data_IF_355935131014
#
_entry.id   IF_355935131014
#
_cell.length_a   1.000
_cell.length_b   1.000
_cell.length_c   1.000
_cell.angle_alpha   90.00
_cell.angle_beta   90.00
_cell.angle_gamma   90.00
#
_symmetry.space_group_name_H-M   'P 1'
#
loop_
_entity.id
_entity.type
_entity.pdbx_description
1 polymer ?
#
# COMPACT_ATOMS: atom_id res chain seq x y z
N UNK A 1 -1.61 -0.68 6.71
CA UNK A 1 -2.47 -1.66 7.04
C UNK A 1 -3.35 -1.73 5.72
N UNK A 2 -3.32 -2.81 5.53
CA UNK A 2 -4.83 -2.87 4.25
C UNK A 2 -6.00 -4.26 4.95
N UNK A 3 -7.05 -3.44 5.12
CA UNK A 3 -8.02 -4.47 4.83
C UNK A 3 -9.06 -4.37 4.29
N UNK A 4 -9.56 -5.13 3.64
CA UNK A 4 -10.86 -4.82 2.77
C UNK A 4 -12.10 -5.12 3.77
N UNK A 5 -11.81 -5.76 4.74
CA UNK A 5 -13.01 -6.25 5.36
C UNK A 5 -13.84 -5.33 6.36
N UNK A 6 -13.08 -5.00 7.11
CA UNK A 6 -12.87 -3.36 7.79
C UNK A 6 -13.43 -2.26 7.52
N UNK A 7 -12.82 -2.43 6.03
CA UNK A 7 -12.23 -0.59 5.12
C UNK A 7 -10.90 -0.48 5.53
N UNK A 8 -10.05 -0.67 6.04
CA UNK A 8 -9.46 -0.19 7.06
C UNK A 8 -7.78 0.05 6.25
N UNK A 9 -7.46 0.91 5.53
CA UNK A 9 -6.89 1.73 4.63
C UNK A 9 -5.80 2.53 5.34
N UNK A 10 -4.47 2.16 6.17
CA UNK A 10 -3.51 3.29 6.56
C UNK A 10 -1.76 2.63 6.15
N UNK A 11 -1.14 3.75 6.15
CA UNK A 11 0.72 3.62 6.22
C UNK A 11 0.80 4.23 7.06
N UNK A 12 1.69 3.32 7.94
CA UNK A 12 2.04 3.89 9.14
C UNK A 12 3.72 4.23 9.33
N UNK A 13 4.43 4.99 9.99
CA UNK A 13 5.47 5.12 10.13
C UNK A 13 5.49 4.87 11.68
N UNK A 14 5.79 4.02 12.14
CA UNK A 14 6.15 3.95 13.65
C UNK A 14 6.58 4.89 14.42
N UNK A 15 5.77 5.72 15.10
CA UNK A 15 6.02 6.74 16.09
C UNK A 15 6.13 7.88 15.05
N UNK A 16 6.23 8.13 14.02
CA UNK A 16 6.68 9.40 13.24
C UNK A 16 5.26 10.18 12.35
N UNK A 17 4.78 9.31 11.75
CA UNK A 17 3.73 9.77 10.76
C UNK A 17 2.68 8.40 10.44
N UNK A 18 1.15 8.53 10.11
CA UNK A 18 0.00 7.76 9.88
C UNK A 18 -0.28 8.39 8.64
N UNK A 19 -0.82 8.08 7.15
CA UNK A 19 -1.61 8.57 6.50
C UNK A 19 -2.60 7.38 6.50
N UNK A 20 -4.04 7.95 6.42
CA UNK A 20 -5.08 7.17 6.64
C UNK A 20 -5.96 7.70 4.92
N UNK A 21 -6.66 6.52 5.20
CA UNK A 21 -7.54 7.01 3.92
C UNK A 21 -8.66 6.82 4.53
N UNK A 22 -9.98 7.91 4.31
CA UNK A 22 -11.27 8.08 4.94
C UNK A 22 -12.19 8.32 4.01
N UNK A 23 -13.23 8.57 4.13
CA UNK A 23 -14.02 9.12 3.20
C UNK A 23 -14.68 10.02 3.47
N UNK A 24 -14.98 10.67 2.61
CA UNK A 24 -15.95 12.27 2.96
C UNK A 24 -16.94 12.45 2.22
N UNK A 25 -18.25 13.18 2.80
CA UNK A 25 -19.34 13.16 1.80
C UNK A 25 -19.43 14.35 0.90
N UNK A 26 -18.08 14.89 1.09
CA UNK A 26 -17.82 16.31 -0.36
C UNK A 26 -16.72 15.95 -1.45
N UNK A 27 -15.98 15.01 -1.10
CA UNK A 27 -15.44 14.33 -1.97
C UNK A 27 -14.97 13.06 -1.50
N UNK A 28 -15.11 11.78 -2.19
CA UNK A 28 -15.41 10.21 -2.29
C UNK A 28 -14.03 9.24 -1.50
N UNK A 29 -13.24 10.11 -1.56
CA UNK A 29 -11.53 10.05 -1.01
C UNK A 29 -10.99 11.32 -0.68
N UNK A 30 -10.88 10.87 1.23
CA UNK A 30 -9.71 12.03 1.92
C UNK A 30 -8.90 11.21 2.33
N UNK A 31 -7.42 11.72 2.30
CA UNK A 31 -6.30 11.48 2.82
C UNK A 31 -6.15 12.37 4.20
N UNK A 32 -5.66 11.94 5.61
CA UNK A 32 -5.55 12.20 6.65
C UNK A 32 -3.94 11.81 7.46
N UNK A 33 -3.24 12.91 7.15
CA UNK A 33 -1.84 12.96 7.63
C UNK A 33 -1.51 13.26 8.93
N UNK A 34 -1.78 12.40 9.57
CA UNK A 34 -1.01 12.67 11.63
C UNK A 34 0.64 12.43 11.49
N UNK A 35 0.97 13.51 11.86
CA UNK A 35 2.57 13.75 11.45
C UNK A 35 2.60 14.35 12.97
N UNK A 36 3.33 13.37 14.04
CA UNK A 36 3.37 13.38 15.38
C UNK A 36 2.22 14.25 15.90
N UNK A 37 1.96 15.87 16.28
CA UNK A 37 1.13 16.32 17.00
C UNK A 37 0.34 17.04 15.83
N UNK A 38 0.35 16.91 14.76
CA UNK A 38 -0.31 17.73 13.54
C UNK A 38 -1.32 16.74 12.61
N UNK A 39 -2.31 17.10 12.31
CA UNK A 39 -3.36 16.39 11.75
C UNK A 39 -2.98 17.25 10.30
N UNK A 40 -2.59 16.66 8.68
CA UNK A 40 -2.98 17.57 7.72
C UNK A 40 -4.07 16.76 6.91
N UNK A 41 -4.68 17.60 5.97
CA UNK A 41 -5.82 16.84 5.33
C UNK A 41 -5.45 17.03 3.71
N UNK A 42 -5.85 16.21 3.03
CA UNK A 42 -5.35 16.41 1.71
C UNK A 42 -6.33 15.54 0.73
N UNK A 43 -6.90 15.76 -0.56
CA UNK A 43 -7.83 15.71 -1.03
C UNK A 43 -7.57 15.16 -2.72
N UNK A 44 -7.07 13.91 -2.97
CA UNK A 44 -5.96 13.42 -4.04
C UNK A 44 -7.06 13.63 -5.49
N UNK A 45 -8.37 13.57 -4.88
CA UNK A 45 -8.87 13.54 -6.87
C UNK A 45 -9.29 15.44 -7.28
N UNK A 46 -8.99 16.06 -6.50
CA UNK A 46 -8.59 17.55 -6.72
C UNK A 46 -7.69 17.99 -7.46
N UNK A 47 -6.16 16.84 -7.62
CA UNK A 47 -5.21 17.26 -8.01
C UNK A 47 -4.87 16.68 -9.23
N UNK A 48 -5.95 15.65 -10.03
CA UNK A 48 -6.29 14.70 -11.20
C UNK A 48 -7.46 16.16 -12.08
N UNK A 49 -7.71 17.20 -11.38
CA UNK A 49 -8.55 17.95 -12.34
C UNK A 49 -8.28 19.68 -12.25
N UNK A 50 -6.58 19.55 -11.61
CA UNK A 50 -6.14 20.88 -11.69
C UNK A 50 -6.04 21.29 -13.71
N UNK A 51 -6.10 22.53 -13.40
CA UNK A 51 -5.36 22.70 -15.22
C UNK A 51 -4.40 23.15 -14.88
N UNK A 52 -2.81 22.76 -15.56
CA UNK A 52 -1.50 22.69 -15.41
C UNK A 52 -1.39 24.19 -15.46
N UNK A 53 -1.64 25.22 -14.46
CA UNK A 53 -1.03 26.65 -14.30
C UNK A 53 0.43 26.37 -15.45
N UNK A 54 0.54 26.56 -16.26
CA UNK A 54 1.41 27.23 -17.08
C UNK A 54 2.35 28.31 -16.45
N UNK A 55 3.20 27.80 -15.47
CA UNK A 55 4.10 29.46 -14.99
C UNK A 55 5.03 29.79 -16.22
N UNK A 56 4.74 30.79 -16.94
CA UNK A 56 5.58 31.27 -17.71
C UNK A 56 6.18 32.18 -16.69
N UNK A 57 7.59 31.56 -16.72
CA UNK A 57 8.65 32.38 -15.69
C UNK A 57 10.12 31.33 -15.12
N UNK A 58 10.98 31.42 -16.36
CA UNK A 58 11.95 31.09 -16.13
C UNK A 58 13.15 31.02 -14.85
N UNK A 59 13.02 30.06 -14.76
CA UNK A 59 14.25 29.38 -14.03
C UNK A 59 14.54 27.96 -14.35
N UNK A 60 15.62 28.23 -14.67
CA UNK A 60 16.39 27.16 -14.96
C UNK A 60 15.85 25.41 -14.35
N UNK A 61 15.13 24.74 -15.05
CA UNK A 61 14.66 23.44 -14.64
C UNK A 61 16.19 22.48 -14.60
N UNK A 62 16.88 22.78 -13.02
CA UNK A 62 18.07 21.67 -12.62
C UNK A 62 17.20 20.23 -13.15
N UNK A 63 18.06 19.81 -14.17
CA UNK A 63 17.43 18.47 -14.87
C UNK A 63 16.96 17.56 -13.45
N UNK A 64 16.31 17.44 -13.29
CA UNK A 64 15.75 16.29 -12.10
C UNK A 64 16.48 15.10 -12.49
N UNK A 65 17.80 14.85 -11.34
CA UNK A 65 18.22 13.78 -11.53
C UNK A 65 17.56 12.21 -11.36
N UNK A 66 16.95 11.93 -12.63
CA UNK A 66 16.23 10.50 -12.40
C UNK A 66 17.31 9.87 -11.25
N UNK A 67 16.58 9.59 -10.53
CA UNK A 67 17.17 8.37 -9.46
C UNK A 67 16.69 7.17 -9.97
N UNK A 68 17.53 6.71 -11.18
CA UNK A 68 17.42 4.95 -11.33
C UNK A 68 17.75 4.73 -10.00
N UNK A 69 16.57 3.89 -9.00
CA UNK A 69 16.52 2.91 -8.22
C UNK A 69 17.31 1.72 -8.74
N UNK A 70 18.09 0.98 -8.48
CA UNK A 70 18.39 0.06 -8.91
C UNK A 70 17.34 -1.39 -8.36
N UNK A 71 17.16 -2.37 -9.37
CA UNK A 71 16.58 -3.67 -9.25
C UNK A 71 16.74 -4.02 -7.56
N UNK A 72 18.07 -4.10 -7.28
CA UNK A 72 18.90 -4.84 -6.47
C UNK A 72 18.60 -3.80 -5.17
N UNK A 73 17.98 -2.21 -5.01
CA UNK A 73 17.81 -1.84 -4.28
C UNK A 73 16.18 -1.68 -4.09
N UNK A 74 15.66 -1.58 -4.94
CA UNK A 74 13.91 -2.24 -4.96
C UNK A 74 13.39 -3.47 -4.40
N UNK A 75 14.61 -4.68 -4.25
CA UNK A 75 14.46 -5.69 -3.60
C UNK A 75 15.10 -5.51 -2.59
N UNK A 76 15.52 -4.53 -1.95
CA UNK A 76 16.32 -4.61 -0.30
C UNK A 76 15.03 -3.44 0.40
N UNK A 77 14.76 -3.11 -0.73
CA UNK A 77 13.40 -1.82 -0.03
C UNK A 77 12.62 -2.74 0.51
N UNK A 78 12.05 -4.12 -0.63
CA UNK A 78 10.85 -4.75 -0.44
C UNK A 78 10.89 -5.53 1.00
N UNK A 79 12.33 -5.89 1.13
CA UNK A 79 12.60 -6.28 1.83
C UNK A 79 12.73 -6.27 3.52
N UNK A 80 12.76 -5.15 3.61
CA UNK A 80 12.44 -4.15 4.89
C UNK A 80 11.32 -3.86 5.61
N UNK A 81 10.39 -4.29 4.59
CA UNK A 81 9.04 -4.51 5.25
C UNK A 81 8.54 -5.89 5.80
N UNK A 82 8.23 -5.86 6.81
CA UNK A 82 8.17 -7.12 7.60
C UNK A 82 6.67 -7.46 7.32
N UNK A 83 5.94 -8.54 7.00
CA UNK A 83 4.48 -8.67 7.37
C UNK A 83 4.69 -9.35 8.50
N UNK A 84 3.23 -8.47 8.60
CA UNK A 84 2.58 -9.09 10.62
C UNK A 84 1.54 -10.20 10.07
N UNK A 85 0.78 -9.85 9.42
CA UNK A 85 -0.51 -10.78 9.08
C UNK A 85 -0.74 -10.72 7.74
N UNK A 86 -1.01 -11.71 7.19
CA UNK A 86 -1.71 -11.98 5.34
C UNK A 86 -1.97 -13.22 5.45
N UNK A 87 -3.73 -11.96 5.14
CA UNK A 87 -4.86 -13.69 4.78
C UNK A 87 -5.62 -13.14 3.80
N UNK A 88 -5.40 -14.07 2.82
CA UNK A 88 -6.03 -13.71 1.59
C UNK A 88 -7.29 -14.67 1.32
N UNK A 89 -8.72 -14.25 0.87
CA UNK A 89 -9.58 -15.06 0.77
C UNK A 89 -10.28 -14.46 -0.61
N UNK A 90 -10.38 -15.80 -1.64
CA UNK A 90 -10.53 -15.50 -2.95
C UNK A 90 -12.32 -16.47 -3.75
N UNK A 91 -12.56 -15.59 -4.21
CA UNK A 91 -13.75 -16.22 -5.23
C UNK A 91 -13.99 -15.58 -6.24
N UNK A 92 -13.42 -16.80 -7.38
CA UNK A 92 -13.63 -16.08 -8.89
C UNK A 92 -14.71 -16.02 -9.37
N UNK A 93 -15.54 -16.37 -9.10
CA UNK A 93 -17.20 -16.44 -9.15
C UNK A 93 -17.47 -18.28 -10.23
N UNK A 94 -16.72 -18.48 -10.34
CA UNK A 94 -16.41 -20.11 -11.18
C UNK A 94 -16.29 -21.09 -10.15
N UNK A 95 -17.03 -21.90 -10.05
CA UNK A 95 -16.94 -23.20 -9.09
C UNK A 95 -15.67 -24.03 -9.35
N UNK A 96 -15.23 -24.03 -10.75
CA UNK A 96 -14.15 -25.07 -11.10
C UNK A 96 -12.69 -24.45 -10.67
N UNK A 97 -12.60 -23.29 -11.32
CA UNK A 97 -11.56 -22.33 -10.51
C UNK A 97 -11.46 -22.44 -9.78
N UNK A 98 -12.00 -21.71 -8.41
CA UNK A 98 -12.13 -22.37 -6.82
C UNK A 98 -11.61 -23.69 -6.54
N UNK A 99 -11.88 -24.47 -6.93
CA UNK A 99 -12.08 -25.59 -6.99
C UNK A 99 -10.28 -26.26 -6.90
N UNK A 100 -10.03 -25.76 -8.28
CA UNK A 100 -8.48 -25.83 -8.60
C UNK A 100 -7.26 -25.01 -7.59
N UNK A 101 -7.68 -23.83 -7.51
CA UNK A 101 -7.36 -22.76 -6.34
C UNK A 101 -7.09 -23.58 -4.96
N UNK A 102 -8.24 -24.19 -4.77
CA UNK A 102 -8.18 -25.48 -3.25
C UNK A 102 -6.68 -25.94 -2.92
N UNK A 103 -6.17 -26.85 -3.96
CA UNK A 103 -4.77 -27.57 -3.48
C UNK A 103 -3.57 -26.63 -3.87
N UNK A 104 -3.76 -25.39 -4.43
CA UNK A 104 -2.40 -24.35 -4.24
C UNK A 104 -2.53 -23.97 -2.74
N UNK A 105 -3.72 -23.20 -2.75
CA UNK A 105 -3.79 -22.70 -1.29
C UNK A 105 -3.10 -23.27 -0.31
N UNK A 106 -3.78 -24.60 -0.41
CA UNK A 106 -3.32 -25.80 0.98
C UNK A 106 -2.06 -26.30 0.83
N UNK A 107 -1.30 -26.07 -0.23
CA UNK A 107 0.37 -25.88 -0.35
C UNK A 107 0.91 -24.33 0.67
N UNK A 108 0.09 -23.54 0.17
CA UNK A 108 0.63 -22.19 0.42
C UNK A 108 0.72 -22.00 2.31
N UNK A 109 -0.26 -22.71 2.95
CA UNK A 109 -1.10 -22.96 3.72
C UNK A 109 0.29 -23.61 4.67
N UNK A 110 0.52 -24.79 4.48
CA UNK A 110 1.57 -25.78 4.77
C UNK A 110 3.00 -25.01 5.38
N UNK A 111 3.02 -24.10 3.75
CA UNK A 111 4.15 -22.89 3.69
C UNK A 111 4.01 -22.17 4.93
N UNK A 112 3.40 -21.70 5.60
CA UNK A 112 2.84 -21.17 7.13
C UNK A 112 2.38 -19.86 6.53
N UNK A 113 1.08 -20.16 5.51
CA UNK A 113 0.19 -18.90 4.90
C UNK A 113 -1.18 -18.65 5.56
N UNK A 114 -2.01 -18.30 5.01
CA UNK A 114 -3.66 -17.98 5.42
C UNK A 114 -4.40 -17.88 4.20
N UNK A 115 -4.22 -18.53 3.22
CA UNK A 115 -5.20 -18.71 1.86
C UNK A 115 -6.24 -19.27 1.78
N UNK A 116 -7.69 -18.62 1.71
CA UNK A 116 -8.76 -19.60 1.93
C UNK A 116 -9.33 -19.25 0.27
N UNK A 117 -10.27 -20.14 -0.17
CA UNK A 117 -11.18 -20.09 -1.55
C UNK A 117 -12.41 -20.13 -0.63
N UNK A 118 -13.54 -19.59 -1.27
CA UNK A 118 -14.87 -20.00 -1.14
C UNK A 118 -15.89 -19.32 -2.68
N UNK A 119 -17.35 -19.64 -2.26
CA UNK A 119 -17.91 -20.21 -3.11
C UNK A 119 -19.32 -19.11 -2.87
N UNK A 120 -18.88 -17.91 -2.24
CA UNK A 120 -19.95 -17.09 -1.94
C UNK A 120 -19.69 -15.64 -2.10
N UNK A 121 -19.05 -15.41 -3.75
CA UNK A 121 -18.36 -14.04 -4.05
C UNK A 121 -18.23 -13.65 -3.01
N UNK A 122 -17.25 -13.55 -2.17
CA UNK A 122 -16.49 -12.82 -1.29
C UNK A 122 -14.49 -13.12 -1.58
N UNK A 123 -14.36 -11.54 -1.53
CA UNK A 123 -13.06 -11.37 -2.18
C UNK A 123 -12.71 -10.54 -1.00
N UNK A 124 -11.54 -11.35 -0.27
CA UNK A 124 -11.41 -10.68 1.41
C UNK A 124 -9.52 -10.38 1.50
N UNK A 125 -8.86 -9.65 1.47
CA UNK A 125 -7.48 -8.99 1.56
C UNK A 125 -7.28 -8.40 3.11
N UNK A 126 -6.41 -9.37 3.86
CA UNK A 126 -5.95 -8.86 4.93
C UNK A 126 -4.24 -8.37 4.87
N UNK A 127 -3.98 -7.40 4.71
CA UNK A 127 -2.08 -7.21 4.61
C UNK A 127 -1.90 -6.39 5.51
N UNK A 128 -1.17 -6.60 6.65
CA UNK A 128 -0.33 -6.25 7.46
C UNK A 128 0.84 -5.80 7.32
N UNK A 129 1.44 -5.18 6.66
CA UNK A 129 3.25 -5.19 6.43
C UNK A 129 3.36 -3.74 7.37
N UNK A 130 4.40 -4.08 7.95
CA UNK A 130 5.43 -3.19 9.16
C UNK A 130 6.78 -2.56 8.86
N UNK A 131 7.15 -1.42 9.05
CA UNK A 131 8.68 -1.18 8.79
C UNK A 131 9.00 -0.07 9.96
N UNK A 132 10.12 -0.27 10.61
CA UNK A 132 11.21 0.76 11.13
C UNK A 132 11.55 1.49 10.10
N UNK A 133 11.23 3.42 10.02
CA UNK A 133 11.72 4.37 9.63
C UNK A 133 13.18 4.13 9.30
N UNK A 134 14.12 3.77 10.49
CA UNK A 134 15.17 3.42 10.92
C UNK A 134 16.01 2.22 9.33
N UNK A 135 15.27 1.41 9.29
CA UNK A 135 15.39 -0.07 8.08
C UNK A 135 15.47 0.65 7.01
N UNK A 136 14.65 1.45 6.44
CA UNK A 136 14.37 2.23 4.96
C UNK A 136 15.98 3.13 5.17
N UNK A 137 16.08 3.82 5.77
CA UNK A 137 17.29 4.67 6.03
C UNK A 137 18.22 3.19 5.43
N UNK A 138 18.79 2.48 6.28
CA UNK A 138 19.44 1.89 6.06
C UNK A 138 19.41 0.55 4.88
N UNK A 139 18.70 0.78 4.52
CA UNK A 139 18.43 0.16 2.94
C UNK A 139 19.29 0.92 1.81
N UNK A 140 19.20 2.31 2.10
CA UNK A 140 19.34 3.66 1.11
C UNK A 140 21.46 4.07 1.69
N UNK A 141 21.52 3.97 2.71
CA UNK A 141 22.84 3.86 3.07
C UNK A 141 23.89 2.73 2.81
N UNK A 142 23.34 1.42 2.89
CA UNK A 142 24.29 0.41 2.45
C UNK A 142 24.24 0.13 1.14
N UNK A 143 24.29 1.47 0.33
CA UNK A 143 24.30 1.06 -1.24
C UNK A 143 26.32 1.81 -1.40
#
# INVERSE_FOLDING_TARGET
MLNTITQQYYIQAAGLAKVKIEGDEKEIIRLRLQALFRNFYFYPLNWVNQPKKIREGKSKKKKKKRTNLSPGTIIRLLRSFRVKRLRVNVDTGDCITNSKLYPVFSLMNFMGGNYGVNFQGRNEIVLHLQNRPIRLLKSFINL
#
